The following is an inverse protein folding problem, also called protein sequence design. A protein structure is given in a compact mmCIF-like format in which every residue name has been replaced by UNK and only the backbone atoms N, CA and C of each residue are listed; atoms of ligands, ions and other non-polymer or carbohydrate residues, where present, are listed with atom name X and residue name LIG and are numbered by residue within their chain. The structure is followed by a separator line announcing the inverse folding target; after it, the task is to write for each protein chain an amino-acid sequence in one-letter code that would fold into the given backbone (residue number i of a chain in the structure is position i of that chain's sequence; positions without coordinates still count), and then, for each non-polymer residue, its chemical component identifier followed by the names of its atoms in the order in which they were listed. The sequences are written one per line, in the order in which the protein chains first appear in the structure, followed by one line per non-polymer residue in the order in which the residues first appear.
data_IF_623172626864
#
_entry.id   IF_623172626864
#
_cell.length_a   1.000
_cell.length_b   1.000
_cell.length_c   1.000
_cell.angle_alpha   90.00
_cell.angle_beta   90.00
_cell.angle_gamma   90.00
#
_symmetry.space_group_name_H-M   'P 1'
#
loop_
_entity.id
_entity.type
_entity.pdbx_description
1 polymer ?
#
# COMPACT_ATOMS: atom_id res chain seq x y z
N UNK A 1 2.95 -12.74 6.96
CA UNK A 1 4.46 -13.62 6.42
C UNK A 1 4.75 -12.03 6.00
N UNK A 2 5.97 -11.31 6.52
CA UNK A 2 6.18 -10.21 5.86
C UNK A 2 7.42 -10.60 4.74
N UNK A 3 7.05 -9.97 3.42
CA UNK A 3 7.70 -9.73 2.13
C UNK A 3 8.36 -8.62 2.13
N UNK A 4 9.47 -9.11 1.64
CA UNK A 4 11.08 -8.20 1.46
C UNK A 4 11.61 -8.06 0.24
N UNK A 5 10.87 -8.87 -0.95
CA UNK A 5 10.94 -9.17 -2.36
C UNK A 5 9.71 -8.77 -2.64
N UNK A 6 9.44 -7.32 -3.37
CA UNK A 6 8.30 -7.13 -3.79
C UNK A 6 8.50 -7.27 -4.92
N UNK A 7 9.11 -7.83 -5.91
CA UNK A 7 8.50 -9.25 -7.50
C UNK A 7 7.71 -10.27 -6.85
N UNK A 8 7.20 -10.74 -5.47
CA UNK A 8 6.21 -11.60 -5.31
C UNK A 8 5.40 -10.97 -5.02
N UNK A 9 4.69 -9.59 -5.69
CA UNK A 9 3.08 -9.06 -5.24
C UNK A 9 2.77 -9.09 -6.39
N UNK A 10 1.34 -9.09 -5.98
CA UNK A 10 0.32 -9.37 -6.78
C UNK A 10 -0.46 -8.40 -7.35
N UNK A 11 -0.65 -7.82 -8.70
CA UNK A 11 -1.11 -6.50 -9.24
C UNK A 11 -2.69 -6.56 -8.78
N UNK A 12 -3.32 -5.49 -8.22
CA UNK A 12 -4.52 -5.32 -7.34
C UNK A 12 -4.61 -5.72 -6.02
N UNK A 13 -3.16 -6.34 -5.10
CA UNK A 13 -3.04 -6.93 -3.97
C UNK A 13 -3.09 -5.87 -2.91
N UNK A 14 -3.78 -5.95 -1.89
CA UNK A 14 -3.50 -4.49 -0.55
C UNK A 14 -2.48 -5.32 0.33
N UNK A 15 -1.35 -4.15 0.29
CA UNK A 15 -0.78 -4.60 1.09
C UNK A 15 -0.03 -3.33 2.46
N UNK A 16 0.25 -3.51 3.54
CA UNK A 16 0.96 -2.52 4.24
C UNK A 16 2.18 -3.03 4.12
N UNK A 17 2.82 -1.60 3.79
CA UNK A 17 4.47 -0.85 3.42
C UNK A 17 4.79 -0.53 4.34
N UNK A 18 6.32 -1.00 5.39
CA UNK A 18 6.93 -0.50 6.01
C UNK A 18 8.24 0.16 6.02
N UNK A 19 8.40 1.31 6.43
CA UNK A 19 10.15 2.15 6.02
C UNK A 19 11.03 0.81 6.71
N UNK A 20 12.08 0.76 6.49
CA UNK A 20 13.49 0.17 7.46
C UNK A 20 13.65 0.85 8.71
N UNK A 21 13.85 2.51 8.84
CA UNK A 21 13.39 3.56 10.16
C UNK A 21 12.56 3.05 10.91
N UNK A 22 11.50 2.69 10.19
CA UNK A 22 9.81 3.14 11.32
C UNK A 22 8.87 1.97 11.22
N UNK A 23 9.14 0.78 11.65
CA UNK A 23 8.52 -0.38 11.52
C UNK A 23 6.90 -0.20 11.33
N UNK A 24 6.90 0.78 12.33
CA UNK A 24 5.35 1.44 13.02
C UNK A 24 4.37 2.18 12.38
N UNK A 25 5.10 3.28 11.22
CA UNK A 25 4.71 3.86 10.40
C UNK A 25 4.30 3.50 8.53
N UNK A 26 3.38 2.46 8.74
CA UNK A 26 2.79 2.05 7.94
C UNK A 26 2.25 2.60 6.43
N UNK A 27 2.71 1.92 5.36
CA UNK A 27 2.21 3.06 4.16
C UNK A 27 1.16 1.59 3.82
N UNK A 28 -0.78 2.26 3.19
CA UNK A 28 -1.46 1.38 2.88
C UNK A 28 -1.43 1.40 1.43
N UNK A 29 -1.44 0.16 0.60
CA UNK A 29 -1.12 0.40 -1.10
C UNK A 29 -2.19 -0.91 -1.76
N UNK A 30 -2.20 -0.17 -2.32
CA UNK A 30 -3.10 -1.36 -3.31
C UNK A 30 -1.60 -1.16 -4.32
N UNK A 31 -0.81 -2.92 -5.03
CA UNK A 31 -0.05 -2.83 -5.87
C UNK A 31 -0.67 -2.81 -7.26
N UNK A 32 -0.06 -2.01 -8.14
CA UNK A 32 -0.32 -1.84 -9.45
C UNK A 32 0.76 -2.40 -10.24
N UNK A 33 1.99 -2.37 -10.35
CA UNK A 33 2.73 -3.06 -11.03
C UNK A 33 4.38 -2.48 -10.54
N UNK A 34 5.28 -2.53 -11.10
CA UNK A 34 6.49 -2.77 -10.76
C UNK A 34 7.38 -1.51 -11.94
N UNK A 35 7.61 -0.13 -12.11
CA UNK A 35 7.82 0.78 -13.00
C UNK A 35 9.26 0.27 -13.71
N UNK A 36 9.66 1.24 -14.60
CA UNK A 36 10.63 0.66 -15.69
C UNK A 36 12.05 0.25 -15.12
N UNK A 37 12.28 0.95 -13.67
CA UNK A 37 13.66 0.52 -12.81
C UNK A 37 13.35 -0.74 -11.74
N UNK A 38 12.25 -1.00 -11.30
CA UNK A 38 12.17 -1.85 -10.69
C UNK A 38 11.33 -1.78 -9.43
N UNK A 39 11.30 -0.11 -9.53
CA UNK A 39 10.10 0.56 -7.90
C UNK A 39 8.98 -0.04 -8.17
N UNK A 40 8.52 0.20 -7.10
CA UNK A 40 6.78 -0.52 -7.04
C UNK A 40 5.85 0.54 -7.52
N UNK A 41 4.85 0.90 -8.07
CA UNK A 41 4.19 1.54 -8.36
C UNK A 41 2.57 0.99 -7.53
N UNK A 42 2.27 2.03 -6.37
CA UNK A 42 0.47 1.83 -6.01
C UNK A 42 -0.64 2.39 -6.92
N UNK A 43 -1.56 1.43 -7.65
CA UNK A 43 -2.71 2.45 -7.75
C UNK A 43 -3.55 3.10 -6.86
N UNK A 44 -3.31 2.83 -5.79
CA UNK A 44 -3.62 3.57 -4.73
C UNK A 44 -3.15 3.47 -3.12
N UNK A 45 -2.91 4.69 -2.08
CA UNK A 45 -2.17 4.79 -0.99
C UNK A 45 -2.56 5.66 -0.20
N UNK A 46 -2.14 5.17 1.10
CA UNK A 46 -2.69 6.19 2.05
C UNK A 46 -1.79 5.71 3.33
N UNK A 47 -1.44 6.52 4.38
CA UNK A 47 -0.87 6.81 5.57
C UNK A 47 -1.63 6.41 6.41
N UNK A 48 -2.78 7.09 6.83
CA UNK A 48 -3.85 7.50 8.04
C UNK A 48 -5.34 6.82 7.25
N UNK A 49 -5.10 6.28 5.99
CA UNK A 49 -6.90 5.69 5.59
C UNK A 49 -7.93 6.53 5.78
N UNK A 50 -7.41 8.29 5.65
CA UNK A 50 -8.01 9.15 5.55
C UNK A 50 -7.98 10.18 3.92
N UNK A 51 -6.39 10.12 3.99
CA UNK A 51 -6.27 10.55 2.47
C UNK A 51 -5.56 9.80 1.88
N UNK A 52 -6.32 9.50 0.25
CA UNK A 52 -6.15 8.42 -0.69
C UNK A 52 -4.91 9.15 -1.53
N UNK A 53 -4.12 9.18 -2.36
CA UNK A 53 -3.21 9.18 -3.23
C UNK A 53 -3.08 8.10 -4.79
N UNK A 54 -3.47 8.41 -5.97
CA UNK A 54 -3.51 7.48 -6.97
C UNK A 54 -2.55 7.31 -7.67
N UNK A 55 -1.72 6.11 -8.35
CA UNK A 55 -0.95 6.13 -8.82
C UNK A 55 0.60 6.62 -8.71
N UNK A 56 0.82 6.18 -7.13
CA UNK A 56 2.19 6.93 -6.57
C UNK A 56 3.13 6.01 -6.27
N UNK A 57 4.35 6.09 -6.91
CA UNK A 57 5.51 5.44 -6.13
C UNK A 57 5.82 4.80 -4.76
N UNK A 58 6.31 3.90 -4.08
CA UNK A 58 6.40 3.31 -3.11
C UNK A 58 7.42 4.60 -2.44
N UNK A 59 7.83 5.21 -1.65
CA UNK A 59 8.81 6.27 -1.25
C UNK A 59 10.04 5.57 -1.23
N UNK A 60 10.88 5.91 -1.27
CA UNK A 60 12.38 5.56 -1.05
C UNK A 60 12.38 5.05 0.96
N UNK A 61 12.98 3.61 1.13
CA UNK A 61 13.48 3.60 2.40
C UNK A 61 12.38 2.62 3.36
N UNK A 62 11.23 2.32 2.25
CA UNK A 62 10.49 1.08 2.08
C UNK A 62 10.93 -0.46 1.75
N UNK A 63 11.12 -1.23 2.70
CA UNK A 63 11.95 -2.37 2.59
C UNK A 63 11.28 -3.76 2.84
N UNK A 64 9.53 -3.51 3.60
CA UNK A 64 9.16 -4.45 3.55
C UNK A 64 7.64 -4.59 3.56
N UNK A 65 6.66 -5.34 3.10
CA UNK A 65 5.39 -5.24 3.11
C UNK A 65 4.71 -6.53 4.04
N UNK A 66 3.38 -6.55 4.12
CA UNK A 66 2.55 -7.70 4.36
C UNK A 66 1.17 -7.75 3.94
N UNK A 67 0.73 -8.37 3.50
CA UNK A 67 -0.97 -8.54 3.11
C UNK A 67 -1.61 -7.91 4.38
N UNK A 68 -2.57 -7.06 4.03
CA UNK A 68 -3.74 -6.92 5.39
C UNK A 68 -4.25 -8.08 6.66
N UNK A 69 -4.50 -8.26 7.59
CA UNK A 69 -5.42 -8.78 8.02
C UNK A 69 -6.58 -8.43 7.25
N UNK A 70 -8.20 -9.61 7.84
CA UNK A 70 -9.51 -9.16 7.17
C UNK A 70 -10.02 -8.12 7.95
N UNK A 71 -9.56 -7.45 9.06
CA UNK A 71 -10.15 -6.44 9.65
C UNK A 71 -9.16 -5.22 8.77
N UNK A 72 -8.60 -5.49 8.90
CA UNK A 72 -7.38 -4.03 8.25
C UNK A 72 -7.96 -3.53 6.73
N UNK A 73 -8.52 -4.89 6.37
CA UNK A 73 -8.95 -4.51 4.71
C UNK A 73 -10.36 -4.14 5.33
N UNK A 74 -10.68 -4.34 6.00
CA UNK A 74 -12.30 -3.68 6.21
C UNK A 74 -11.74 -2.39 6.51
N UNK A 75 -11.26 -2.20 7.41
CA UNK A 75 -11.04 -0.72 7.70
C UNK A 75 -10.25 0.64 6.13
N UNK A 76 -9.36 -0.36 5.86
CA UNK A 76 -9.39 0.48 4.21
C UNK A 76 -10.41 0.21 2.95
N UNK A 77 -10.65 -0.90 2.70
CA UNK A 77 -12.43 -0.57 2.38
C UNK A 77 -13.37 0.67 2.21
N UNK A 78 -13.14 0.72 3.79
CA UNK A 78 -14.34 1.71 3.96
C UNK A 78 -14.07 3.05 3.93
N UNK A 79 -12.19 3.53 3.90
CA UNK A 79 -11.90 4.24 4.00
C UNK A 79 -11.75 4.93 2.66
N UNK A 80 -11.76 4.04 1.65
CA UNK A 80 -11.45 4.06 -0.08
C UNK A 80 -13.20 4.67 -0.14
N UNK A 81 -14.25 4.04 -0.37
CA UNK A 81 -15.60 4.08 -0.34
C UNK A 81 -15.89 5.63 0.50
N UNK A 82 -15.78 6.29 1.54
CA UNK A 82 -15.99 7.52 1.86
C UNK A 82 -15.36 8.28 1.14
N UNK A 83 -14.46 8.09 0.43
CA UNK A 83 -13.31 9.45 -0.50
C UNK A 83 -13.93 9.42 -1.28
N UNK A 84 -14.47 8.01 -2.40
CA UNK A 84 -15.00 8.07 -3.43
C UNK A 84 -16.49 8.27 -3.49
N UNK A 85 -17.32 7.83 -2.85
CA UNK A 85 -18.70 8.29 -2.42
C UNK A 85 -18.96 9.27 -2.44
N UNK A 86 -17.82 10.46 -1.82
CA UNK A 86 -18.27 11.83 -2.17
C UNK A 86 -18.20 12.67 -3.51
N UNK A 87 -17.87 11.94 -4.50
CA UNK A 87 -18.35 12.62 -5.84
C UNK A 87 -19.58 12.29 -6.17
#
# INVERSE_FOLDING_TARGET
MLIYDFTRLEPGGLYLFFPAAAPSGGLWGIFERHDRRGGVLLAVCSSDLRGFELWSPLPSGYTSCRPPSQEELGLFTRGLNLRFSCD
#
